data_IF_895994135353
#
_entry.id   IF_895994135353
#
_cell.length_a   1.000
_cell.length_b   1.000
_cell.length_c   1.000
_cell.angle_alpha   90.00
_cell.angle_beta   90.00
_cell.angle_gamma   90.00
#
_symmetry.space_group_name_H-M   'P 1'
#
loop_
_entity.id
_entity.type
_entity.pdbx_description
1 polymer ?
#
# COMPACT_ATOMS: atom_id res chain seq x y z
N UNK A 1 10.18 -18.37 -7.92
CA UNK A 1 11.04 -18.26 -7.16
C UNK A 1 10.49 -17.28 -6.64
N UNK A 2 9.50 -18.09 -4.84
CA UNK A 2 9.21 -17.25 -4.33
C UNK A 2 10.55 -16.33 -3.08
N UNK A 3 10.62 -15.08 -3.09
CA UNK A 3 11.25 -14.48 -1.36
C UNK A 3 10.02 -14.67 -0.08
N UNK A 4 9.90 -15.54 0.41
CA UNK A 4 9.43 -15.53 1.82
C UNK A 4 9.57 -16.54 2.56
N UNK A 5 11.03 -16.60 3.80
CA UNK A 5 11.15 -17.61 4.28
C UNK A 5 12.34 -17.10 5.48
N UNK A 6 11.58 -16.29 5.97
CA UNK A 6 12.31 -16.46 7.29
C UNK A 6 11.51 -15.67 8.63
N UNK A 7 11.78 -17.15 9.16
CA UNK A 7 11.20 -17.20 10.67
C UNK A 7 11.03 -18.19 11.42
N UNK A 8 12.57 -18.96 11.67
CA UNK A 8 12.51 -20.12 11.66
C UNK A 8 13.20 -19.79 13.67
N UNK A 9 12.41 -20.49 14.70
CA UNK A 9 13.25 -20.61 15.98
C UNK A 9 14.37 -19.73 16.67
N UNK A 10 13.72 -19.61 17.97
CA UNK A 10 14.70 -19.44 19.01
C UNK A 10 14.29 -20.35 19.77
N UNK A 11 14.65 -21.64 20.59
CA UNK A 11 14.70 -22.29 21.74
C UNK A 11 14.93 -21.96 22.47
N UNK A 12 13.91 -22.25 23.58
CA UNK A 12 14.41 -22.05 24.99
C UNK A 12 15.69 -22.86 25.41
N UNK A 13 16.84 -21.77 26.25
CA UNK A 13 17.51 -22.69 26.87
C UNK A 13 18.10 -21.77 28.57
N UNK A 14 17.25 -21.77 29.11
CA UNK A 14 17.92 -21.72 31.15
C UNK A 14 19.05 -21.36 30.64
N UNK A 15 19.54 -20.26 31.88
CA UNK A 15 21.25 -20.43 31.92
C UNK A 15 20.95 -19.72 33.11
N UNK A 16 21.09 -19.93 34.61
CA UNK A 16 21.58 -19.75 35.84
C UNK A 16 22.26 -18.69 35.78
N UNK A 17 22.60 -17.54 36.06
CA UNK A 17 23.69 -16.41 36.33
C UNK A 17 23.84 -16.17 37.83
N UNK A 18 24.74 -16.11 37.99
CA UNK A 18 25.77 -16.34 39.77
C UNK A 18 25.22 -14.73 40.43
N UNK A 19 25.13 -15.31 41.34
CA UNK A 19 25.18 -13.99 42.47
C UNK A 19 26.41 -13.52 42.59
N UNK A 20 27.00 -12.09 42.39
CA UNK A 20 27.99 -11.26 43.23
C UNK A 20 27.38 -9.96 43.93
N UNK A 21 27.70 -9.99 44.89
CA UNK A 21 27.03 -8.75 46.01
C UNK A 21 27.95 -7.56 45.47
N UNK A 22 27.54 -6.47 45.12
CA UNK A 22 27.61 -5.30 46.20
C UNK A 22 26.70 -4.06 46.34
N UNK A 23 26.29 -3.25 47.19
CA UNK A 23 24.90 -2.81 47.61
C UNK A 23 25.37 -1.60 47.25
N UNK A 24 24.01 -0.54 46.86
CA UNK A 24 24.04 0.59 47.42
C UNK A 24 22.65 1.04 47.21
N UNK A 25 21.60 0.63 48.32
CA UNK A 25 20.43 1.35 48.26
C UNK A 25 20.03 2.58 47.87
N UNK A 26 19.00 2.46 47.15
CA UNK A 26 18.29 3.96 46.74
C UNK A 26 17.09 3.73 47.12
N UNK A 27 16.17 3.51 48.02
CA UNK A 27 14.49 3.64 47.88
C UNK A 27 14.11 4.07 47.78
N UNK A 28 13.43 4.29 46.54
CA UNK A 28 12.46 5.21 45.11
C UNK A 28 11.30 4.77 45.58
N UNK A 29 10.69 3.43 46.31
CA UNK A 29 9.56 3.55 46.75
C UNK A 29 8.40 4.56 47.06
N UNK A 30 9.25 5.66 47.83
CA UNK A 30 8.14 6.87 48.69
C UNK A 30 7.91 7.96 47.98
N UNK A 31 8.18 8.18 46.44
CA UNK A 31 7.86 8.77 45.93
C UNK A 31 7.15 8.62 44.14
N UNK A 32 5.94 8.58 44.30
CA UNK A 32 4.44 8.30 43.45
C UNK A 32 3.87 6.87 43.19
N UNK A 33 2.85 7.59 44.00
CA UNK A 33 1.72 6.60 43.99
C UNK A 33 0.77 7.34 42.66
N UNK A 34 1.54 6.86 41.62
CA UNK A 34 0.34 6.94 40.46
C UNK A 34 -0.35 5.70 40.85
N UNK A 35 -1.83 5.65 41.31
CA UNK A 35 -3.09 4.49 40.87
C UNK A 35 -3.18 4.41 39.56
N UNK A 36 -2.79 3.24 39.29
CA UNK A 36 -2.33 2.20 37.74
C UNK A 36 -3.96 2.44 37.48
N UNK A 37 -4.82 3.55 36.97
CA UNK A 37 -5.86 3.39 36.39
C UNK A 37 -5.75 2.11 35.21
N UNK A 38 -6.44 1.39 34.92
CA UNK A 38 -6.11 0.13 33.91
C UNK A 38 -6.58 0.93 33.05
N UNK A 39 -5.74 0.96 31.90
CA UNK A 39 -5.80 1.51 30.11
C UNK A 39 -7.16 0.73 29.97
N UNK A 40 -8.19 1.42 29.82
CA UNK A 40 -9.02 0.49 29.33
C UNK A 40 -8.55 -0.16 28.08
N UNK A 41 -8.51 -1.19 27.72
CA UNK A 41 -8.60 -1.73 26.38
C UNK A 41 -9.37 -0.97 25.41
N UNK A 42 -9.00 -0.68 24.35
CA UNK A 42 -9.77 0.53 23.25
C UNK A 42 -10.73 -0.19 22.97
N UNK A 43 -11.80 0.70 23.34
CA UNK A 43 -13.26 0.02 22.27
C UNK A 43 -13.04 -0.52 21.11
N UNK A 44 -13.44 -1.62 20.98
CA UNK A 44 -14.26 -1.91 19.49
C UNK A 44 -14.25 -0.93 18.90
N UNK A 45 -13.60 -0.73 17.79
CA UNK A 45 -14.10 0.63 16.74
C UNK A 45 -15.42 0.37 16.24
N UNK A 46 -16.68 1.50 16.64
CA UNK A 46 -17.59 1.58 16.51
C UNK A 46 -17.95 1.45 14.13
N UNK A 47 -18.50 -0.13 14.46
CA UNK A 47 -18.32 -0.32 13.11
C UNK A 47 -19.93 -0.22 12.37
N UNK A 48 -19.81 1.03 11.83
CA UNK A 48 -21.32 1.46 10.90
C UNK A 48 -21.55 0.10 10.06
N UNK A 49 -23.04 -1.15 10.04
CA UNK A 49 -22.97 -1.53 9.46
C UNK A 49 -23.90 -1.39 8.09
N UNK A 50 -23.36 -2.15 7.38
CA UNK A 50 -23.21 -2.01 5.64
C UNK A 50 -25.39 -1.41 5.09
N UNK A 51 -26.24 -1.87 5.85
CA UNK A 51 -27.65 -1.56 5.86
C UNK A 51 -27.61 -0.31 6.52
N UNK A 52 -27.01 0.48 7.46
CA UNK A 52 -26.78 1.48 7.33
C UNK A 52 -26.38 2.64 6.20
N UNK A 53 -25.03 2.13 5.70
CA UNK A 53 -24.33 3.30 4.68
C UNK A 53 -24.98 3.10 3.45
N UNK A 54 -25.65 2.12 2.92
CA UNK A 54 -26.53 1.81 1.92
C UNK A 54 -28.02 2.70 1.72
N UNK A 55 -28.18 3.29 2.59
CA UNK A 55 -29.55 4.18 2.59
C UNK A 55 -29.54 5.67 1.94
N UNK A 56 -28.47 5.83 2.01
CA UNK A 56 -28.39 7.13 0.91
C UNK A 56 -27.82 7.02 -0.17
N UNK A 57 -27.32 5.97 -0.61
CA UNK A 57 -26.38 5.89 -2.07
C UNK A 57 -27.76 4.99 -2.99
N UNK A 58 -26.99 5.64 -4.40
CA UNK A 58 -27.78 4.83 -5.70
C UNK A 58 -27.01 3.92 -5.98
N UNK A 59 -27.55 3.15 -6.20
CA UNK A 59 -27.13 2.17 -6.81
C UNK A 59 -26.58 2.11 -8.31
N UNK A 60 -25.56 1.51 -9.13
CA UNK A 60 -25.14 1.61 -10.30
C UNK A 60 -26.19 1.13 -11.57
N UNK A 61 -26.34 1.36 -12.91
CA UNK A 61 -27.24 1.00 -13.79
C UNK A 61 -27.45 -0.51 -13.75
N UNK A 62 -27.09 -1.63 -12.77
CA UNK A 62 -27.38 -3.25 -12.87
C UNK A 62 -27.94 -3.53 -11.39
N UNK A 63 -28.12 -2.52 -10.67
CA UNK A 63 -28.66 -2.40 -9.09
C UNK A 63 -27.66 -3.10 -8.37
N UNK A 64 -26.16 -2.85 -8.26
CA UNK A 64 -25.35 -3.24 -7.22
C UNK A 64 -24.57 -2.01 -6.25
N UNK A 65 -24.40 -1.99 -5.29
CA UNK A 65 -23.51 -1.32 -4.27
C UNK A 65 -22.21 -1.52 -4.52
N UNK A 66 -21.42 -0.54 -4.37
CA UNK A 66 -19.99 -1.05 -4.14
C UNK A 66 -19.12 -2.18 -3.59
N UNK A 67 -19.66 -2.23 -2.15
CA UNK A 67 -19.80 -3.48 -1.44
C UNK A 67 -19.71 -4.98 -2.03
N UNK A 68 -20.79 -4.95 -2.93
CA UNK A 68 -21.32 -5.82 -4.24
C UNK A 68 -20.22 -6.02 -5.28
N UNK A 69 -19.96 -5.48 -5.71
CA UNK A 69 -18.88 -5.68 -6.50
C UNK A 69 -17.17 -5.59 -6.30
N UNK A 70 -17.12 -5.03 -4.96
CA UNK A 70 -15.73 -5.00 -4.66
C UNK A 70 -15.80 -6.80 -4.14
N UNK A 71 -16.91 -7.27 -4.18
CA UNK A 71 -17.23 -8.91 -3.42
C UNK A 71 -17.16 -9.93 -5.01
N UNK A 72 -17.58 -9.25 -5.95
CA UNK A 72 -17.64 -9.94 -7.25
C UNK A 72 -16.06 -10.17 -7.62
N UNK A 73 -15.24 -9.00 -7.02
CA UNK A 73 -13.66 -9.11 -7.54
C UNK A 73 -13.03 -10.03 -6.20
N UNK A 74 -13.73 -10.52 -5.36
CA UNK A 74 -13.34 -11.49 -4.56
C UNK A 74 -13.48 -12.86 -4.45
N UNK A 75 -14.82 -12.78 -5.24
CA UNK A 75 -15.68 -13.97 -5.43
C UNK A 75 -15.37 -15.48 -5.87
N UNK A 76 -13.87 -15.20 -6.42
CA UNK A 76 -13.51 -16.29 -7.29
C UNK A 76 -12.56 -16.99 -6.48
N UNK A 77 -11.66 -16.45 -5.65
CA UNK A 77 -11.21 -17.01 -4.23
C UNK A 77 -11.83 -18.16 -3.07
N UNK A 78 -13.26 -17.39 -3.17
CA UNK A 78 -14.33 -17.99 -2.31
C UNK A 78 -15.14 -19.25 -2.33
N UNK A 79 -15.17 -20.48 -1.38
CA UNK A 79 -15.66 -21.52 -1.65
C UNK A 79 -17.35 -21.60 -1.52
N UNK A 80 -18.09 -22.53 -1.87
CA UNK A 80 -19.53 -22.35 -1.93
C UNK A 80 -20.07 -22.35 -0.30
N UNK A 81 -18.98 -22.90 1.02
CA UNK A 81 -19.05 -23.23 2.14
C UNK A 81 -17.70 -22.87 2.54
N UNK A 82 -17.26 -22.76 3.98
CA UNK A 82 -16.57 -23.16 4.90
C UNK A 82 -15.44 -21.77 4.45
N UNK A 83 -15.88 -20.77 4.39
CA UNK A 83 -15.07 -19.56 3.94
C UNK A 83 -14.96 -19.27 5.52
N UNK A 84 -13.56 -18.38 5.27
CA UNK A 84 -13.03 -17.62 6.19
C UNK A 84 -13.00 -16.15 5.52
N UNK A 85 -13.16 -15.39 5.88
CA UNK A 85 -13.33 -13.86 5.55
C UNK A 85 -12.19 -12.46 5.81
N UNK A 86 -11.54 -11.58 5.37
CA UNK A 86 -10.80 -10.93 5.70
C UNK A 86 -11.53 -9.59 6.71
N UNK A 87 -11.08 -9.19 7.64
CA UNK A 87 -11.79 -8.76 8.75
C UNK A 87 -11.66 -7.18 7.64
N UNK A 88 -11.38 -6.86 6.52
CA UNK A 88 -11.68 -5.49 6.26
C UNK A 88 -13.40 -5.26 5.82
N UNK A 89 -14.03 -6.65 5.71
CA UNK A 89 -15.12 -6.71 4.72
C UNK A 89 -16.12 -6.00 6.33
N UNK A 90 -15.78 -6.64 7.29
CA UNK A 90 -16.41 -5.41 8.92
C UNK A 90 -15.84 -4.77 8.88
N UNK A 91 -14.66 -3.86 9.02
CA UNK A 91 -14.31 -3.10 9.99
C UNK A 91 -14.13 -2.12 8.78
N UNK A 92 -13.81 -2.43 7.39
CA UNK A 92 -13.67 -1.06 6.98
C UNK A 92 -15.12 -0.97 5.61
N UNK A 93 -15.99 -1.80 5.49
CA UNK A 93 -17.27 -1.55 4.83
C UNK A 93 -18.50 -1.92 5.55
N UNK A 94 -18.66 -2.76 7.20
CA UNK A 94 -19.39 -3.01 7.57
C UNK A 94 -20.78 -4.57 7.19
N UNK A 95 -19.60 -4.89 5.89
CA UNK A 95 -20.11 -6.33 5.70
C UNK A 95 -19.88 -7.45 6.62
N UNK A 96 -21.47 -7.74 7.40
CA UNK A 96 -20.65 -9.02 8.44
C UNK A 96 -21.04 -10.19 7.97
N UNK A 97 -21.96 -10.65 7.04
CA UNK A 97 -22.37 -12.00 6.29
C UNK A 97 -22.01 -11.74 4.81
N UNK A 98 -20.86 -12.26 4.67
CA UNK A 98 -20.10 -12.01 3.26
C UNK A 98 -20.92 -12.97 2.59
N UNK A 99 -21.16 -14.44 2.96
CA UNK A 99 -21.90 -15.56 2.32
C UNK A 99 -23.35 -15.39 1.99
N UNK A 100 -24.35 -14.99 2.51
CA UNK A 100 -25.28 -13.56 2.52
C UNK A 100 -25.42 -13.51 0.90
N UNK A 101 -24.35 -12.18 0.76
CA UNK A 101 -24.06 -11.48 -0.29
C UNK A 101 -23.63 -11.83 -1.21
N UNK A 102 -23.00 -13.21 -1.10
CA UNK A 102 -22.33 -14.35 -2.37
C UNK A 102 -23.52 -14.86 -2.78
N UNK A 103 -24.25 -15.59 -2.03
CA UNK A 103 -25.92 -16.21 -2.63
C UNK A 103 -26.48 -15.21 -2.85
N UNK A 104 -26.90 -13.87 -2.44
CA UNK A 104 -27.32 -13.12 -3.27
C UNK A 104 -27.06 -12.71 -4.79
N UNK A 105 -25.56 -12.52 -5.04
CA UNK A 105 -24.68 -12.46 -6.13
C UNK A 105 -25.08 -13.48 -7.47
N UNK A 106 -25.15 -14.62 -6.88
CA UNK A 106 -25.51 -15.61 -7.55
C UNK A 106 -26.80 -15.86 -7.85
N UNK A 107 -27.60 -15.94 -7.05
CA UNK A 107 -29.05 -15.69 -7.60
C UNK A 107 -29.15 -14.45 -8.42
N UNK A 108 -29.16 -13.48 -8.11
CA UNK A 108 -28.82 -12.43 -9.32
C UNK A 108 -28.18 -12.55 -10.70
N UNK A 109 -27.96 -13.48 -10.89
CA UNK A 109 -26.90 -13.64 -12.75
C UNK A 109 -25.73 -13.47 -12.65
N UNK A 110 -25.13 -12.69 -11.43
CA UNK A 110 -23.29 -11.88 -11.34
C UNK A 110 -22.70 -13.12 -11.44
N UNK A 111 -22.98 -14.18 -10.52
CA UNK A 111 -21.63 -15.34 -9.83
C UNK A 111 -22.85 -16.52 -10.62
N UNK A 112 -21.85 -18.45 -10.41
CA UNK A 112 -22.48 -19.20 -11.05
C UNK A 112 -21.64 -19.91 -10.59
N UNK A 113 -21.72 -21.35 -10.27
CA UNK A 113 -21.23 -22.33 -9.41
C UNK A 113 -20.17 -22.43 -10.24
N UNK A 114 -18.54 -23.02 -9.99
CA UNK A 114 -17.05 -22.98 -11.00
C UNK A 114 -17.71 -24.58 -11.06
N UNK A 115 -16.95 -24.70 -12.69
CA UNK A 115 -16.69 -25.73 -13.08
C UNK A 115 -15.96 -26.92 -12.64
N UNK A 116 -16.23 -28.29 -12.99
CA UNK A 116 -15.51 -29.14 -12.12
C UNK A 116 -13.86 -29.48 -12.23
N UNK A 117 -13.64 -29.00 -14.06
CA UNK A 117 -12.25 -28.33 -13.98
C UNK A 117 -11.80 -27.05 -12.79
N UNK A 118 -12.23 -26.32 -12.62
CA UNK A 118 -11.67 -25.24 -12.07
C UNK A 118 -11.86 -25.54 -10.28
N UNK A 119 -12.31 -26.68 -9.94
CA UNK A 119 -12.44 -27.41 -9.14
C UNK A 119 -10.95 -28.00 -8.77
N UNK A 120 -10.67 -29.21 -9.41
CA UNK A 120 -9.62 -29.62 -10.07
C UNK A 120 -8.52 -28.86 -9.92
N UNK A 121 -8.33 -27.36 -10.29
CA UNK A 121 -7.92 -26.56 -10.62
C UNK A 121 -6.52 -26.01 -9.56
N UNK A 122 -8.01 -26.25 -8.63
CA UNK A 122 -7.72 -25.69 -7.10
C UNK A 122 -7.24 -26.63 -5.93
N UNK A 123 -7.08 -27.67 -6.34
CA UNK A 123 -6.63 -28.62 -5.98
C UNK A 123 -4.73 -28.85 -5.78
N UNK A 124 -4.66 -29.22 -3.99
CA UNK A 124 -2.69 -29.15 -4.50
C UNK A 124 -2.51 -30.26 -5.45
N UNK A 125 -0.75 -30.03 -6.11
CA UNK A 125 -0.66 -31.18 -7.19
C UNK A 125 -0.27 -33.15 -6.20
N UNK A 126 0.00 -32.65 -5.12
CA UNK A 126 -0.14 -34.23 -4.72
C UNK A 126 -1.38 -35.16 -4.85
N UNK A 127 -2.41 -34.21 -4.26
CA UNK A 127 -4.11 -34.89 -4.07
C UNK A 127 -4.14 -35.18 -5.30
N UNK A 128 -3.74 -34.75 -7.01
CA UNK A 128 -4.43 -34.67 -7.80
C UNK A 128 -3.58 -35.95 -8.49
N UNK A 129 -2.07 -36.15 -8.25
CA UNK A 129 -0.95 -36.94 -8.60
C UNK A 129 -1.43 -38.31 -7.79
N UNK A 130 -2.28 -38.53 -6.62
CA UNK A 130 -2.76 -39.65 -5.86
C UNK A 130 -3.74 -39.85 -6.61
N UNK A 131 -4.87 -39.29 -6.85
CA UNK A 131 -6.38 -39.59 -7.97
C UNK A 131 -5.50 -40.27 -9.08
N UNK A 132 -4.78 -39.52 -10.06
CA UNK A 132 -3.91 -40.33 -11.21
C UNK A 132 -3.60 -41.76 -10.76
N UNK A 133 -2.51 -41.87 -9.88
CA UNK A 133 -2.36 -43.34 -9.30
C UNK A 133 -3.09 -44.28 -9.25
N UNK A 134 -4.45 -43.65 -8.49
CA UNK A 134 -5.73 -44.65 -8.16
C UNK A 134 -6.01 -45.26 -9.15
N UNK A 135 -6.32 -44.25 -10.66
CA UNK A 135 -6.77 -44.86 -11.73
C UNK A 135 -6.11 -45.17 -12.68
N UNK A 136 -4.73 -45.90 -12.23
CA UNK A 136 -3.40 -46.33 -13.13
C UNK A 136 -2.91 -45.74 -14.22
N UNK A 137 -2.64 -44.08 -13.88
CA UNK A 137 -2.39 -43.23 -14.98
C UNK A 137 -0.88 -42.21 -14.67
N UNK A 138 -0.26 -41.99 -15.50
CA UNK A 138 0.52 -41.69 -15.72
C UNK A 138 0.93 -40.16 -14.40
N UNK A 139 1.66 -39.77 -13.35
CA UNK A 139 1.62 -38.99 -12.48
C UNK A 139 2.63 -37.44 -12.52
N UNK A 140 3.77 -38.05 -13.88
CA UNK A 140 4.60 -36.64 -14.38
C UNK A 140 3.62 -35.51 -14.94
N UNK A 141 4.21 -34.30 -14.86
CA UNK A 141 3.89 -33.60 -15.62
C UNK A 141 3.59 -32.25 -14.60
N UNK A 142 3.58 -31.04 -15.40
CA UNK A 142 3.11 -29.85 -14.81
C UNK A 142 1.29 -30.01 -14.20
N UNK A 143 1.34 -28.99 -13.25
CA UNK A 143 -0.35 -29.25 -12.87
C UNK A 143 -1.32 -29.02 -13.72
N UNK A 144 -1.34 -28.40 -14.95
CA UNK A 144 -2.09 -28.21 -15.68
C UNK A 144 -2.68 -29.33 -16.95
N UNK A 145 -1.14 -30.39 -17.24
CA UNK A 145 -1.50 -31.21 -17.83
C UNK A 145 -1.90 -32.15 -16.98
N UNK A 146 -1.91 -32.38 -15.49
CA UNK A 146 -2.01 -33.71 -14.67
C UNK A 146 -4.16 -33.06 -14.28
N UNK A 147 -4.60 -31.89 -14.49
CA UNK A 147 -5.93 -31.74 -14.52
C UNK A 147 -6.08 -32.09 -15.94
N UNK A 148 -5.55 -31.93 -16.97
CA UNK A 148 -6.04 -32.26 -18.67
C UNK A 148 -6.59 -33.77 -18.38
N UNK A 149 -5.38 -34.42 -17.99
CA UNK A 149 -5.36 -35.97 -18.34
C UNK A 149 -6.30 -36.55 -17.03
N UNK A 150 -6.59 -35.75 -16.01
CA UNK A 150 -7.72 -36.52 -15.09
C UNK A 150 -9.05 -36.13 -15.73
N UNK A 151 -9.23 -34.75 -16.83
CA UNK A 151 -10.45 -34.57 -17.28
C UNK A 151 -11.11 -35.50 -18.37
N UNK A 152 -9.87 -36.15 -19.27
CA UNK A 152 -9.75 -36.61 -20.07
C UNK A 152 -10.02 -38.33 -20.02
N UNK A 153 -9.47 -39.24 -19.38
CA UNK A 153 -9.07 -40.07 -19.06
C UNK A 153 -10.15 -40.71 -17.53
N UNK A 154 -10.08 -39.89 -16.78
CA UNK A 154 -11.06 -40.15 -15.56
C UNK A 154 -12.97 -39.68 -15.45
N UNK A 155 -13.71 -40.90 -15.16
CA UNK A 155 -15.35 -40.37 -15.43
C UNK A 155 -15.65 -39.57 -14.67
N UNK A 156 -16.25 -38.24 -15.53
CA UNK A 156 -16.91 -37.16 -14.64
C UNK A 156 -17.32 -37.41 -13.51
N UNK A 157 -18.22 -38.27 -13.19
CA UNK A 157 -19.12 -38.49 -11.72
C UNK A 157 -17.94 -39.28 -11.24
N UNK A 158 -16.94 -39.87 -10.88
CA UNK A 158 -15.82 -40.28 -10.01
C UNK A 158 -15.44 -38.83 -10.04
N UNK A 159 -14.79 -37.75 -10.81
CA UNK A 159 -14.66 -36.86 -10.32
C UNK A 159 -14.94 -35.87 -9.48
N UNK A 160 -16.38 -36.00 -9.88
CA UNK A 160 -17.61 -35.24 -9.04
C UNK A 160 -17.15 -35.56 -7.45
N UNK A 161 -16.99 -37.33 -7.32
CA UNK A 161 -17.43 -37.94 -6.07
C UNK A 161 -16.16 -37.14 -5.00
N UNK A 162 -15.05 -37.12 -5.74
CA UNK A 162 -13.82 -37.09 -5.15
C UNK A 162 -13.53 -35.64 -4.54
N UNK A 163 -13.89 -34.37 -6.10
CA UNK A 163 -13.45 -32.98 -6.03
C UNK A 163 -14.91 -32.58 -5.83
N UNK A 164 -14.93 -31.92 -4.38
CA UNK A 164 -16.77 -31.60 -4.08
C UNK A 164 -16.32 -30.30 -3.77
N UNK A 165 -15.26 -29.34 -3.33
CA UNK A 165 -15.05 -28.06 -2.77
C UNK A 165 -15.09 -27.26 -4.33
N UNK A 166 -16.46 -26.59 -4.43
CA UNK A 166 -16.43 -25.62 -5.85
C UNK A 166 -16.40 -24.75 -4.89
N UNK A 167 -16.10 -23.00 -6.31
CA UNK A 167 -16.00 -22.09 -5.48
C UNK A 167 -16.91 -21.31 -6.67
N UNK A 168 -17.29 -19.53 -6.43
CA UNK A 168 -17.82 -18.91 -7.58
C UNK A 168 -16.96 -18.98 -8.45
N UNK A 169 -17.82 -18.65 -9.64
CA UNK A 169 -17.13 -18.03 -10.61
C UNK A 169 -18.10 -16.94 -11.43
N UNK A 170 -17.03 -15.68 -12.29
CA UNK A 170 -18.27 -14.75 -12.81
C UNK A 170 -18.40 -15.32 -13.88
N UNK A 171 -20.10 -14.68 -14.19
CA UNK A 171 -21.00 -15.04 -15.34
C UNK A 171 -20.07 -13.82 -16.39
N UNK A 172 -20.67 -13.78 -17.67
CA UNK A 172 -20.72 -12.48 -18.18
C UNK A 172 -20.78 -11.32 -17.67
N UNK A 173 -22.26 -11.22 -17.46
CA UNK A 173 -23.00 -10.28 -16.92
C UNK A 173 -21.64 -9.77 -15.55
N UNK A 174 -21.16 -10.67 -14.52
CA UNK A 174 -20.14 -10.58 -13.56
C UNK A 174 -19.32 -10.00 -13.98
N UNK A 175 -18.12 -10.16 -15.15
CA UNK A 175 -17.45 -9.97 -15.59
C UNK A 175 -17.10 -8.19 -16.03
N UNK A 176 -18.86 -8.18 -16.95
CA UNK A 176 -18.81 -6.61 -17.66
C UNK A 176 -18.69 -5.66 -16.92
N UNK A 177 -19.79 -6.11 -15.85
CA UNK A 177 -19.53 -4.96 -14.65
C UNK A 177 -18.43 -4.67 -13.78
N UNK A 178 -17.79 -5.70 -13.25
CA UNK A 178 -16.18 -5.70 -12.55
C UNK A 178 -15.57 -4.84 -13.51
N UNK A 179 -15.71 -5.01 -15.09
CA UNK A 179 -14.94 -4.45 -16.17
C UNK A 179 -15.32 -2.67 -15.85
N UNK A 180 -15.87 -2.77 -16.20
CA UNK A 180 -16.99 -1.16 -15.97
C UNK A 180 -16.63 -0.41 -14.84
N UNK A 181 -16.38 -1.29 -13.63
CA UNK A 181 -16.66 -0.35 -12.02
C UNK A 181 -15.05 -1.10 -11.50
N UNK A 182 -14.38 -1.05 -12.26
CA UNK A 182 -13.19 -1.33 -12.39
C UNK A 182 -11.98 -0.50 -10.82
N UNK A 183 -12.65 0.70 -10.72
CA UNK A 183 -12.15 1.73 -9.98
C UNK A 183 -12.49 1.27 -8.29
N UNK A 184 -13.67 0.56 -8.36
CA UNK A 184 -13.79 -0.42 -6.63
C UNK A 184 -12.98 -1.03 -6.42
N UNK A 185 -12.26 -1.84 -7.38
CA UNK A 185 -11.53 -2.84 -6.51
C UNK A 185 -9.90 -2.15 -6.58
N UNK A 186 -9.57 -1.37 -7.34
CA UNK A 186 -8.18 -0.56 -7.60
C UNK A 186 -8.17 0.78 -6.35
N UNK A 187 -9.19 1.01 -6.22
CA UNK A 187 -9.47 1.92 -4.56
C UNK A 187 -9.29 1.58 -3.43
N UNK A 188 -9.84 0.57 -3.59
CA UNK A 188 -9.39 -0.51 -2.28
C UNK A 188 -7.98 -1.07 -2.10
N UNK A 189 -7.32 -1.20 -3.28
CA UNK A 189 -5.84 -2.06 -3.00
C UNK A 189 -5.20 -0.80 -3.17
N UNK A 190 -5.27 0.70 -3.32
CA UNK A 190 -4.48 1.34 -3.48
C UNK A 190 -4.67 1.83 -2.12
N UNK A 191 -5.22 2.02 -2.00
CA UNK A 191 -6.10 3.38 -0.77
C UNK A 191 -5.24 4.83 -1.06
N UNK A 192 -6.35 5.67 -1.34
CA UNK A 192 -5.74 6.82 -1.03
C UNK A 192 -6.68 8.05 -0.47
N UNK A 193 -6.07 9.00 0.75
CA UNK A 193 -6.86 9.72 1.81
C UNK A 193 -7.84 10.24 1.42
N UNK A 194 -8.67 9.48 2.49
CA UNK A 194 -10.02 10.31 2.79
C UNK A 194 -11.23 9.82 1.07
N UNK A 195 -10.76 8.73 0.61
CA UNK A 195 -11.32 8.01 -0.66
C UNK A 195 -10.81 6.30 -0.50
N UNK A 196 -12.46 6.33 -0.48
CA UNK A 196 -12.64 4.82 -0.38
C UNK A 196 -13.80 4.13 -1.77
N UNK A 197 -14.27 3.14 -1.56
CA UNK A 197 -15.01 2.69 -2.49
C UNK A 197 -16.70 3.15 -2.50
N UNK A 198 -16.98 3.87 -1.34
CA UNK A 198 -18.20 4.75 -1.16
C UNK A 198 -18.46 6.00 -1.85
N UNK A 199 -17.18 6.69 -1.27
CA UNK A 199 -16.85 8.34 -1.72
C UNK A 199 -16.26 8.24 -3.29
N UNK A 200 -15.66 6.80 -3.51
CA UNK A 200 -15.39 7.13 -4.88
C UNK A 200 -16.51 6.90 -6.26
N UNK A 201 -17.24 6.10 -5.84
CA UNK A 201 -18.23 5.53 -6.20
C UNK A 201 -19.43 6.58 -6.74
N UNK A 202 -19.73 7.39 -5.53
CA UNK A 202 -19.98 8.89 -5.54
C UNK A 202 -19.68 9.67 -6.54
N UNK A 203 -18.38 10.03 -6.91
CA UNK A 203 -17.59 11.21 -7.63
C UNK A 203 -17.87 10.65 -8.64
N UNK A 204 -17.71 9.54 -9.16
CA UNK A 204 -17.58 8.96 -10.23
C UNK A 204 -19.21 8.90 -11.25
N UNK A 205 -20.05 9.18 -10.15
CA UNK A 205 -21.46 8.59 -11.08
C UNK A 205 -22.01 10.68 -10.66
N UNK A 206 -21.36 11.33 -9.87
CA UNK A 206 -21.66 12.46 -10.15
C UNK A 206 -20.79 13.40 -11.42
N UNK A 207 -20.00 12.38 -12.23
CA UNK A 207 -19.28 12.64 -13.38
C UNK A 207 -19.22 11.60 -14.64
N UNK A 208 -20.93 11.50 -15.02
CA UNK A 208 -21.02 10.86 -16.11
C UNK A 208 -19.81 10.91 -17.28
N UNK A 209 -19.43 9.96 -18.28
CA UNK A 209 -18.57 10.27 -19.08
C UNK A 209 -17.22 10.29 -18.87
N UNK A 210 -16.47 10.65 -17.74
CA UNK A 210 -15.82 10.75 -17.39
C UNK A 210 -14.85 9.39 -16.93
N UNK A 211 -13.09 9.20 -17.46
CA UNK A 211 -12.71 7.87 -16.85
C UNK A 211 -12.49 7.93 -15.19
N UNK A 212 -12.61 7.10 -14.97
CA UNK A 212 -12.50 7.17 -13.15
C UNK A 212 -11.48 7.57 -12.99
N UNK A 213 -10.19 7.34 -13.53
CA UNK A 213 -8.81 7.98 -13.51
C UNK A 213 -9.08 9.53 -13.56
N UNK A 214 -9.23 10.01 -14.24
CA UNK A 214 -9.51 11.64 -14.41
C UNK A 214 -10.18 12.49 -12.85
N UNK A 215 -11.19 11.18 -12.51
CA UNK A 215 -12.34 11.63 -11.30
C UNK A 215 -10.88 11.55 -9.99
N UNK A 216 -9.98 10.18 -10.00
CA UNK A 216 -9.14 10.18 -9.35
C UNK A 216 -7.93 10.94 -9.15
N UNK A 217 -7.84 11.77 -10.61
CA UNK A 217 -6.77 12.65 -10.30
C UNK A 217 -7.03 14.14 -9.93
N UNK A 218 -8.25 14.06 -10.27
CA UNK A 218 -8.70 15.37 -9.63
C UNK A 218 -8.83 15.89 -8.09
N UNK A 219 -9.29 14.63 -7.79
CA UNK A 219 -9.23 14.49 -6.05
C UNK A 219 -7.90 14.52 -5.72
N UNK A 220 -7.09 13.64 -5.83
CA UNK A 220 -6.00 13.83 -5.41
C UNK A 220 -4.94 15.62 -5.54
N UNK A 221 -5.47 16.15 -6.88
CA UNK A 221 -5.55 17.85 -6.75
C UNK A 221 -5.97 18.41 -5.69
N UNK A 222 -7.44 18.35 -5.81
CA UNK A 222 -7.89 18.77 -4.43
C UNK A 222 -7.35 18.62 -3.31
N UNK A 223 -7.07 17.33 -2.93
CA UNK A 223 -6.40 17.24 -1.50
C UNK A 223 -4.92 18.09 -1.60
N UNK A 224 -3.79 17.56 -2.84
CA UNK A 224 -3.10 18.54 -2.01
C UNK A 224 -2.99 19.76 -2.29
N UNK A 225 -3.76 20.61 -2.70
CA UNK A 225 -4.21 22.26 -2.45
C UNK A 225 -4.66 22.19 -0.94
N UNK A 226 -5.52 21.70 -0.64
CA UNK A 226 -5.28 21.25 0.95
C UNK A 226 -4.70 21.44 1.84
N UNK A 227 -3.93 20.48 1.64
CA UNK A 227 -2.32 20.33 2.67
C UNK A 227 -1.53 21.15 2.27
N UNK A 228 -1.37 22.05 0.79
CA UNK A 228 0.05 23.34 0.79
C UNK A 228 -0.98 24.30 1.78
N UNK A 229 -2.34 24.18 1.59
CA UNK A 229 -2.72 25.81 1.78
C UNK A 229 -3.09 26.00 3.04
N UNK A 230 -2.66 24.78 3.98
CA UNK A 230 -3.01 24.12 5.44
C UNK A 230 -0.89 24.34 5.73
N UNK A 231 -0.35 24.34 5.12
CA UNK A 231 0.81 24.12 5.45
C UNK A 231 1.40 22.68 6.21
N UNK A 232 0.82 21.81 5.69
CA UNK A 232 0.75 20.29 5.95
C UNK A 232 1.73 19.61 4.98
N UNK A 233 2.94 20.28 4.71
CA UNK A 233 3.78 19.99 3.65
C UNK A 233 4.26 18.59 3.80
N UNK A 234 4.46 17.77 5.32
CA UNK A 234 4.73 16.18 4.96
C UNK A 234 3.23 15.31 4.02
N UNK A 235 2.04 15.82 4.55
CA UNK A 235 0.66 15.37 3.41
C UNK A 235 1.05 16.02 2.31
N UNK A 236 0.84 17.12 2.05
CA UNK A 236 1.42 17.48 0.43
C UNK A 236 2.12 16.46 0.01
N UNK A 237 3.75 16.40 0.48
CA UNK A 237 4.77 15.52 -0.47
C UNK A 237 3.68 13.90 -0.57
N UNK A 238 3.06 13.65 0.37
CA UNK A 238 2.84 12.24 0.46
C UNK A 238 1.98 11.95 -0.88
N UNK A 239 0.84 13.47 -0.71
CA UNK A 239 -0.21 12.81 -1.85
C UNK A 239 0.59 13.01 -3.18
N UNK A 240 1.99 14.42 -3.51
CA UNK A 240 2.38 14.48 -4.70
C UNK A 240 3.03 13.17 -4.95
N UNK A 241 3.70 12.24 -4.13
CA UNK A 241 4.01 11.10 -4.14
C UNK A 241 3.16 9.71 -4.89
N UNK A 242 1.78 9.62 -4.08
CA UNK A 242 0.76 9.13 -4.67
C UNK A 242 0.11 9.01 -6.02
N UNK A 243 0.48 10.93 -6.25
CA UNK A 243 -0.14 11.19 -7.89
C UNK A 243 1.02 10.66 -8.27
N UNK A 244 2.71 10.61 -8.23
CA UNK A 244 3.57 10.29 -9.05
C UNK A 244 3.38 8.35 -9.46
N UNK A 245 3.10 7.71 -8.27
CA UNK A 245 3.05 6.74 -8.80
C UNK A 245 1.50 5.91 -9.46
N UNK A 246 0.28 6.94 -9.14
CA UNK A 246 -0.75 6.90 -9.74
C UNK A 246 -0.50 7.24 -11.72
N UNK A 247 0.06 8.38 -12.00
CA UNK A 247 0.77 8.71 -13.94
C UNK A 247 1.82 7.77 -14.10
N UNK A 248 2.35 7.14 -13.05
CA UNK A 248 3.46 6.06 -13.41
C UNK A 248 2.87 4.61 -14.12
N UNK A 249 1.75 3.81 -13.39
CA UNK A 249 0.81 3.20 -13.58
C UNK A 249 0.28 3.13 -14.76
N UNK A 250 0.15 4.17 -15.48
CA UNK A 250 -0.69 5.06 -16.50
C UNK A 250 0.56 5.31 -17.91
N UNK A 251 1.83 4.52 -17.39
CA UNK A 251 2.57 4.84 -18.36
C UNK A 251 3.13 6.25 -18.66
N UNK A 252 3.02 7.13 -17.97
CA UNK A 252 3.06 8.48 -18.24
C UNK A 252 4.13 9.00 -17.15
N UNK A 253 5.34 8.09 -17.60
CA UNK A 253 6.79 8.43 -16.73
C UNK A 253 7.58 9.67 -16.92
N UNK A 254 7.62 10.23 -17.32
CA UNK A 254 7.69 12.01 -17.56
C UNK A 254 6.97 12.73 -16.57
N UNK A 255 5.66 12.87 -16.78
CA UNK A 255 4.83 13.50 -15.09
C UNK A 255 5.11 12.84 -13.79
N UNK A 256 5.29 11.45 -13.92
CA UNK A 256 5.84 10.63 -12.66
C UNK A 256 7.13 10.87 -11.89
N UNK A 257 8.17 11.53 -13.01
CA UNK A 257 9.27 11.75 -12.60
C UNK A 257 9.15 13.18 -12.10
N UNK A 258 8.58 14.36 -12.86
CA UNK A 258 8.87 15.80 -12.27
C UNK A 258 7.81 15.70 -10.80
N UNK A 259 6.54 14.95 -10.75
CA UNK A 259 5.65 14.95 -9.42
C UNK A 259 6.80 13.85 -8.56
N UNK A 260 7.74 12.84 -8.49
CA UNK A 260 8.90 12.63 -7.97
C UNK A 260 9.99 13.40 -7.53
N UNK A 261 10.28 14.75 -8.76
CA UNK A 261 10.87 15.35 -8.22
C UNK A 261 11.13 16.53 -7.74
N UNK A 262 9.69 16.84 -7.47
CA UNK A 262 8.81 17.61 -5.95
C UNK A 262 8.94 17.16 -4.71
N UNK A 263 8.97 15.84 -5.25
CA UNK A 263 8.97 15.31 -3.82
C UNK A 263 10.09 14.79 -3.06
N UNK A 264 11.24 15.03 -3.33
CA UNK A 264 12.61 14.49 -3.19
C UNK A 264 13.09 16.94 -2.81
N UNK A 265 12.19 17.01 -3.41
CA UNK A 265 12.52 18.89 -2.79
C UNK A 265 12.00 18.71 -1.77
N UNK A 266 10.50 18.42 -1.68
CA UNK A 266 10.16 18.57 -0.15
C UNK A 266 10.94 17.73 0.80
N UNK A 267 11.06 16.69 0.97
CA UNK A 267 12.07 15.56 1.73
C UNK A 267 12.95 16.07 2.17
N UNK A 268 13.83 16.96 0.97
CA UNK A 268 15.58 17.92 1.05
C UNK A 268 15.23 18.99 1.83
N UNK A 269 13.71 19.88 2.09
CA UNK A 269 13.36 20.89 2.34
C UNK A 269 13.56 21.15 3.57
N UNK A 270 13.20 20.66 4.16
CA UNK A 270 12.95 20.34 5.93
C UNK A 270 11.61 21.21 6.37
N UNK A 271 10.88 21.36 5.27
CA UNK A 271 9.52 21.91 5.50
C UNK A 271 8.25 20.23 6.18
N UNK A 272 7.91 20.47 6.99
CA UNK A 272 7.09 19.51 7.53
C UNK A 272 5.56 20.17 7.87
N UNK A 273 4.61 19.00 8.60
CA UNK A 273 3.49 19.73 9.01
C UNK A 273 3.70 20.76 9.70
N UNK A 274 2.24 21.35 9.33
CA UNK A 274 3.17 22.57 10.61
C UNK A 274 3.94 23.57 10.74
N UNK A 275 5.02 23.14 9.94
CA UNK A 275 6.07 23.83 9.60
C UNK A 275 6.14 25.66 10.19
N UNK A 276 7.19 26.38 10.88
CA UNK A 276 7.00 27.51 11.62
C UNK A 276 8.20 27.91 11.84
N UNK A 277 9.04 29.15 10.85
CA UNK A 277 10.42 29.55 10.96
C UNK A 277 10.65 30.11 12.54
N UNK A 278 9.74 30.65 13.37
CA UNK A 278 10.14 30.45 14.50
C UNK A 278 10.22 29.31 15.29
N UNK A 279 10.43 28.28 15.49
CA UNK A 279 11.02 27.25 15.74
C UNK A 279 11.73 26.76 15.41
N UNK A 280 12.60 27.38 14.45
CA UNK A 280 14.31 26.69 13.58
C UNK A 280 14.91 26.73 14.40
N UNK A 281 15.41 26.91 15.89
CA UNK A 281 16.26 25.87 16.67
C UNK A 281 15.95 24.87 17.07
N UNK A 282 14.89 24.26 16.79
CA UNK A 282 14.23 23.12 17.85
C UNK A 282 14.20 22.15 16.27
N UNK A 283 13.93 22.65 15.22
CA UNK A 283 14.04 21.81 14.16
C UNK A 283 15.63 21.66 13.43
N UNK A 284 16.46 22.25 13.42
CA UNK A 284 17.79 22.85 13.22
C UNK A 284 18.66 21.26 13.34
N UNK A 285 18.28 21.43 14.99
CA UNK A 285 19.17 20.20 15.93
C UNK A 285 18.87 18.42 15.12
N UNK A 286 17.82 18.11 14.15
CA UNK A 286 17.50 17.12 13.57
C UNK A 286 17.57 17.02 12.28
N UNK A 287 18.41 18.63 11.76
CA UNK A 287 18.80 18.00 10.19
C UNK A 287 20.02 17.21 9.99
N UNK A 288 20.99 17.58 11.16
CA UNK A 288 22.32 16.93 11.22
C UNK A 288 22.61 16.51 12.14
N UNK A 289 23.80 15.38 11.98
CA UNK A 289 24.19 15.24 11.19
C UNK A 289 23.78 14.05 10.24
N UNK A 290 24.03 13.65 8.59
CA UNK A 290 23.59 13.59 7.89
C UNK A 290 23.19 11.43 8.28
N UNK A 291 23.72 11.05 9.03
CA UNK A 291 23.39 9.80 9.71
C UNK A 291 22.26 9.75 10.61
N UNK A 292 22.01 10.81 11.55
CA UNK A 292 20.92 10.96 12.02
C UNK A 292 20.07 12.40 12.01
N UNK A 293 19.86 12.68 10.67
CA UNK A 293 18.98 13.72 9.64
C UNK A 293 17.59 13.24 9.67
N UNK A 294 16.79 14.20 9.81
CA UNK A 294 15.41 13.46 9.45
C UNK A 294 15.04 14.12 8.19
N UNK A 295 15.93 14.89 7.41
CA UNK A 295 15.85 15.43 5.90
C UNK A 295 16.75 15.07 5.15
N UNK A 296 16.39 13.63 4.58
CA UNK A 296 17.11 12.71 3.78
C UNK A 296 16.16 12.33 2.79
N UNK A 297 16.74 11.43 1.97
CA UNK A 297 15.83 10.45 1.02
C UNK A 297 15.41 9.67 1.55
N UNK A 298 14.30 9.15 1.72
CA UNK A 298 13.53 7.98 2.27
C UNK A 298 14.17 6.38 0.17
N UNK A 299 14.87 5.19 0.82
CA UNK A 299 14.93 4.58 0.13
C UNK A 299 14.27 4.15 -0.85
N UNK A 300 12.77 4.11 -1.04
CA UNK A 300 11.60 3.96 -1.64
C UNK A 300 11.96 4.98 -2.87
N UNK A 301 12.28 6.05 -2.49
CA UNK A 301 12.19 7.15 -3.66
C UNK A 301 13.53 7.17 -4.19
N UNK A 302 14.53 6.90 -3.72
CA UNK A 302 15.97 6.55 -4.07
C UNK A 302 15.65 5.34 -5.50
N UNK A 303 15.01 4.12 -5.06
CA UNK A 303 14.51 3.57 -5.73
C UNK A 303 13.56 3.57 -6.91
N UNK A 304 12.79 4.15 -6.96
CA UNK A 304 11.80 5.09 -7.82
C UNK A 304 13.11 5.87 -8.66
N UNK A 305 13.48 6.61 -8.25
CA UNK A 305 14.87 7.43 -9.45
C UNK A 305 15.59 6.60 -10.08
N UNK A 306 16.10 5.59 -9.27
CA UNK A 306 16.92 4.43 -10.22
C UNK A 306 16.25 4.11 -11.32
N UNK A 307 14.56 3.59 -11.04
CA UNK A 307 14.00 2.55 -12.17
C UNK A 307 13.46 3.48 -13.13
N UNK A 308 12.95 4.77 -13.16
CA UNK A 308 13.54 5.77 -13.96
C UNK A 308 14.19 5.83 -15.19
N UNK A 309 16.09 6.39 -14.11
CA UNK A 309 16.82 6.29 -14.70
C UNK A 309 17.23 5.05 -15.84
N UNK A 310 16.68 3.85 -15.39
CA UNK A 310 17.19 2.64 -16.01
C UNK A 310 16.08 2.93 -17.22
N UNK A 311 14.86 3.10 -17.47
CA UNK A 311 13.66 2.99 -18.26
C UNK A 311 14.07 3.75 -18.80
N UNK A 312 14.63 5.35 -18.81
CA UNK A 312 14.67 5.96 -19.86
C UNK A 312 16.16 5.92 -20.23
N UNK A 313 17.08 5.45 -19.97
CA UNK A 313 18.27 4.43 -20.52
C UNK A 313 19.58 5.87 -20.38
N UNK A 314 19.04 6.92 -19.28
CA UNK A 314 19.68 7.92 -18.93
C UNK A 314 21.15 7.75 -18.06
N UNK A 315 22.03 8.18 -18.88
CA UNK A 315 23.49 8.39 -17.86
C UNK A 315 23.49 9.61 -16.30
N UNK A 316 24.06 8.90 -15.29
CA UNK A 316 24.03 10.29 -14.19
C UNK A 316 24.16 11.54 -14.45
N UNK A 317 25.01 11.83 -15.67
CA UNK A 317 24.65 13.46 -15.85
C UNK A 317 23.50 13.30 -16.59
N UNK A 318 22.94 12.66 -17.32
CA UNK A 318 21.11 13.18 -17.68
C UNK A 318 20.19 13.00 -16.85
N UNK A 319 20.52 12.61 -15.64
CA UNK A 319 19.64 12.49 -14.83
C UNK A 319 19.41 13.48 -13.92
N UNK A 320 20.89 14.19 -13.15
CA UNK A 320 21.19 15.19 -12.57
C UNK A 320 20.21 16.68 -13.72
N UNK A 321 20.75 16.07 -14.51
CA UNK A 321 19.94 17.70 -15.48
C UNK A 321 18.67 17.58 -15.74
N UNK A 322 17.95 16.40 -15.28
CA UNK A 322 16.73 16.02 -15.51
C UNK A 322 15.96 16.47 -14.13
N UNK A 323 16.64 16.38 -13.31
CA UNK A 323 16.01 16.45 -11.92
C UNK A 323 16.55 18.42 -11.37
N UNK A 324 17.79 18.86 -11.87
CA UNK A 324 17.28 20.17 -11.93
C UNK A 324 16.97 21.34 -12.94
N UNK A 325 16.57 20.31 -13.82
CA UNK A 325 15.57 21.39 -14.68
C UNK A 325 14.43 21.14 -14.31
N UNK A 326 13.94 20.36 -13.61
CA UNK A 326 12.42 19.77 -12.84
C UNK A 326 12.03 20.92 -11.18
N UNK A 327 13.06 20.63 -10.65
CA UNK A 327 13.54 21.29 -9.56
C UNK A 327 13.36 22.86 -9.31
N UNK A 328 14.04 22.99 -10.68
CA UNK A 328 14.71 24.70 -10.54
C UNK A 328 13.08 25.27 -11.23
N UNK A 329 11.79 24.98 -11.42
CA UNK A 329 10.91 25.25 -11.40
C UNK A 329 9.62 25.37 -10.50
N UNK A 330 9.99 25.09 -8.89
CA UNK A 330 9.47 25.20 -8.18
C UNK A 330 10.04 25.95 -6.83
N UNK A 331 9.68 27.10 -6.18
CA UNK A 331 9.63 27.88 -5.72
C UNK A 331 8.97 27.51 -4.36
N UNK A 332 9.89 27.30 -3.13
CA UNK A 332 9.58 26.53 -1.79
C UNK A 332 9.64 28.01 -0.69
N UNK A 333 8.83 28.01 0.46
CA UNK A 333 8.62 29.18 1.50
C UNK A 333 9.80 29.14 2.14
N UNK A 334 10.61 27.48 2.21
CA UNK A 334 11.97 27.40 3.26
C UNK A 334 12.77 26.50 2.63
N UNK A 335 13.94 25.77 2.09
CA UNK A 335 14.98 25.17 2.04
C UNK A 335 16.02 25.02 2.82
N UNK A 336 16.26 23.95 3.59
CA UNK A 336 17.47 23.70 4.04
C UNK A 336 18.92 23.16 2.51
N UNK A 337 18.61 22.50 1.51
CA UNK A 337 19.59 22.54 0.01
C UNK A 337 18.87 23.22 -0.70
N UNK A 338 19.57 23.85 -1.63
CA UNK A 338 19.48 24.49 -2.83
C UNK A 338 19.07 23.13 -3.66
N UNK A 339 18.70 23.40 -5.16
CA UNK A 339 18.28 22.48 -6.10
C UNK A 339 19.41 21.83 -6.55
N UNK A 340 20.67 22.39 -6.49
CA UNK A 340 21.90 21.52 -7.27
C UNK A 340 22.11 20.55 -5.91
N UNK A 341 21.98 21.04 -4.64
CA UNK A 341 22.67 20.41 -3.25
C UNK A 341 21.95 19.25 -3.30
N UNK A 342 20.47 19.58 -3.55
CA UNK A 342 19.12 18.41 -3.41
C UNK A 342 19.65 17.16 -4.99
N UNK A 343 20.29 17.28 -5.84
CA UNK A 343 20.29 16.90 -7.10
C UNK A 343 21.66 16.20 -6.67
N UNK A 344 22.97 16.44 -5.78
CA UNK A 344 23.72 15.93 -5.69
C UNK A 344 23.75 14.89 -4.36
N UNK A 345 22.94 15.47 -3.53
CA UNK A 345 21.95 14.30 -2.29
C UNK A 345 21.58 13.20 -3.29
N UNK A 346 20.88 13.01 -4.21
CA UNK A 346 20.23 12.34 -5.41
C UNK A 346 21.12 11.02 -5.41
N UNK A 347 22.05 12.00 -6.09
CA UNK A 347 23.26 11.47 -6.67
C UNK A 347 24.50 10.49 -5.84
N UNK A 348 24.80 11.18 -4.63
CA UNK A 348 25.32 10.17 -3.59
C UNK A 348 24.54 9.24 -3.13
N UNK A 349 23.01 9.45 -2.75
CA UNK A 349 22.55 8.35 -1.99
C UNK A 349 22.50 6.85 -3.39
N UNK A 350 22.44 7.63 -4.21
CA UNK A 350 21.87 6.30 -5.46
C UNK A 350 23.28 5.26 -5.42
N UNK A 351 24.88 6.44 -5.24
CA UNK A 351 25.99 5.32 -5.32
C UNK A 351 26.62 5.22 -3.69
N UNK A 352 25.58 5.50 -2.52
CA UNK A 352 26.26 5.27 -1.46
C UNK A 352 27.36 5.47 -0.67
N UNK A 353 27.63 6.89 -1.25
CA UNK A 353 28.88 8.10 -1.05
C UNK A 353 28.36 9.03 0.39
N UNK A 354 28.36 8.01 1.17
CA UNK A 354 27.78 8.49 2.83
C UNK A 354 29.10 9.82 3.25
N UNK A 355 30.38 9.29 2.86
CA UNK A 355 31.31 10.97 2.72
C UNK A 355 31.21 11.82 2.70
N UNK A 356 30.76 11.94 1.24
CA UNK A 356 30.44 13.64 0.99
C UNK A 356 29.33 13.30 0.95
N UNK A 357 28.08 12.92 1.18
CA UNK A 357 26.73 13.56 2.00
C UNK A 357 27.27 13.81 3.17
N UNK A 358 28.32 13.34 4.06
CA UNK A 358 28.46 14.05 5.17
C UNK A 358 29.16 15.09 5.15
N UNK A 359 30.23 15.58 4.08
CA UNK A 359 30.58 16.80 4.15
C UNK A 359 29.30 17.99 3.35
N UNK A 360 28.69 17.26 2.38
CA UNK A 360 27.76 18.36 2.20
C UNK A 360 26.82 18.61 3.15
N UNK A 361 26.38 17.91 4.58
CA UNK A 361 25.72 17.96 5.43
C UNK A 361 26.28 19.17 6.29
N UNK A 362 27.49 18.60 6.50
CA UNK A 362 28.53 19.97 7.18
C UNK A 362 27.96 21.14 6.58
N UNK A 363 28.98 20.95 5.62
CA UNK A 363 28.84 22.68 4.94
C UNK A 363 27.07 23.09 5.17
N UNK A 364 26.14 22.79 4.60
CA UNK A 364 24.97 23.30 4.83
C UNK A 364 24.83 23.29 6.50
N UNK A 365 24.98 22.52 7.58
CA UNK A 365 24.83 23.14 8.81
C UNK A 365 25.67 24.55 8.88
N UNK A 366 27.20 24.92 8.62
CA UNK A 366 27.58 26.29 8.93
C UNK A 366 26.67 27.23 7.90
N UNK A 367 26.18 26.83 6.96
CA UNK A 367 25.48 28.09 6.08
C UNK A 367 24.59 28.30 6.97
N UNK A 368 23.34 27.50 7.54
CA UNK A 368 22.49 27.50 8.66
C UNK A 368 22.58 28.33 9.87
N UNK A 369 23.79 27.91 10.44
CA UNK A 369 24.39 28.63 11.94
C UNK A 369 24.27 30.03 11.42
N UNK A 370 25.07 29.95 10.32
CA UNK A 370 25.48 31.70 10.01
C UNK A 370 24.02 32.47 9.53
N UNK A 371 23.09 31.56 8.97
CA UNK A 371 21.71 32.61 8.31
C UNK A 371 20.87 32.73 9.40
N UNK A 372 20.89 31.88 10.59
CA UNK A 372 19.88 31.99 11.37
C UNK A 372 20.51 32.44 12.91
N UNK A 373 21.59 32.58 13.13
CA UNK A 373 22.42 33.18 14.37
C UNK A 373 21.89 31.74 15.81
N UNK A 374 22.08 30.60 15.24
CA UNK A 374 21.58 29.19 16.19
C UNK A 374 22.81 29.23 17.01
N UNK A 375 22.66 29.15 18.22
CA UNK A 375 23.94 29.68 19.38
C UNK A 375 24.42 27.67 19.59
N UNK A 376 25.61 27.99 20.14
CA UNK A 376 26.23 26.20 20.09
C UNK A 376 25.23 25.22 20.34
#
# INVERSE_FOLDING_TARGET
MGLFDFLKKRNNQNKQISKSKDKKDFDISSMISIKSEIINTPSEPEVIPVEKIIKGMKLNDVGLYPHEILLLSYAPKYYLEGNSYPGFWWYKYGVKDVDKCLISLKDRGFLQIGSLRSAIEKEIAAVLKDVLKDNGLKVSGKKAELVQRLMDEVPEATLKDIFTKYTYELTDAGKEILKKEEYIPYIHLHGIEDLDIWSLSKKVQDKPGYPYRDVIWGYLNERSMVHIKNKDFGLYRNCRFSMSEFVKEEGKLDNAFSLLAEVILYDLSGLSNGFSMQFMDIYGDNYFPYKNSIVTMAPGITSRVVDYQEKKGLSDDGLKNKLLEEMSRIQLSFSLFSADECVEIVHMEIHKDEENLQKLYNKVKRRLKKEYGLKK
#
